data_IF_178819001998
#
_entry.id   IF_178819001998
#
_cell.length_a   1.000
_cell.length_b   1.000
_cell.length_c   1.000
_cell.angle_alpha   90.00
_cell.angle_beta   90.00
_cell.angle_gamma   90.00
#
_symmetry.space_group_name_H-M   'P 1'
#
loop_
_entity.id
_entity.type
_entity.pdbx_description
1 polymer ?
#
# COMPACT_ATOMS: atom_id res chain seq x y z
N UNK A 1 10.58 5.10 -6.44
CA UNK A 1 10.96 3.90 -6.37
C UNK A 1 10.51 3.36 -7.82
N UNK A 2 11.18 2.79 -8.08
CA UNK A 2 10.80 2.19 -9.92
C UNK A 2 10.13 0.93 -9.70
N UNK A 3 10.26 0.60 -8.76
CA UNK A 3 9.48 -0.33 -8.50
C UNK A 3 7.62 -0.02 -8.19
N UNK A 4 7.83 1.04 -7.74
CA UNK A 4 6.28 1.20 -7.77
C UNK A 4 5.74 2.15 -9.31
N UNK A 5 6.35 2.31 -10.37
CA UNK A 5 6.24 2.85 -11.44
C UNK A 5 5.93 1.87 -12.22
N UNK A 6 6.29 0.75 -12.34
CA UNK A 6 6.46 -0.60 -12.94
C UNK A 6 5.21 -1.46 -13.01
N UNK A 7 4.68 -1.13 -11.52
CA UNK A 7 3.38 -1.94 -10.83
C UNK A 7 2.00 -1.39 -11.30
N UNK A 8 2.22 0.60 -11.13
CA UNK A 8 1.57 1.18 -11.55
C UNK A 8 1.31 1.55 -13.50
N UNK A 9 2.44 0.91 -13.66
CA UNK A 9 2.62 0.77 -15.37
C UNK A 9 1.93 -0.33 -15.16
N UNK A 10 1.60 -1.89 -15.00
CA UNK A 10 0.92 -2.90 -15.31
C UNK A 10 -0.36 -2.48 -15.30
N UNK A 11 -0.91 -2.43 -13.89
CA UNK A 11 -2.18 -1.38 -13.80
C UNK A 11 -2.72 -0.36 -14.92
N UNK A 12 -2.33 0.42 -15.39
CA UNK A 12 -2.28 1.26 -16.40
C UNK A 12 -2.16 0.31 -17.82
N UNK A 13 -2.03 -0.38 -17.76
CA UNK A 13 -1.88 -1.28 -19.46
C UNK A 13 -3.10 -2.46 -18.90
N UNK A 14 -2.95 -2.74 -18.04
CA UNK A 14 -4.98 -3.56 -17.20
C UNK A 14 -5.98 -2.50 -17.99
N UNK A 15 -5.85 -1.30 -17.32
CA UNK A 15 -7.24 -0.32 -17.50
C UNK A 15 -6.87 0.23 -19.18
N UNK A 16 -5.80 0.48 -19.98
CA UNK A 16 -5.80 0.19 -21.55
C UNK A 16 -6.90 -0.95 -22.01
N UNK A 17 -6.66 -2.12 -21.84
CA UNK A 17 -8.01 -3.40 -22.12
C UNK A 17 -8.92 -2.66 -21.61
N UNK A 18 -9.56 -1.97 -21.14
CA UNK A 18 -11.31 -1.64 -21.15
C UNK A 18 -11.64 -0.61 -21.89
N UNK A 19 -12.44 -1.44 -22.98
CA UNK A 19 -13.11 -0.64 -24.47
C UNK A 19 -13.70 0.50 -23.12
N UNK A 20 -13.84 1.50 -24.02
CA UNK A 20 -14.45 2.58 -23.88
C UNK A 20 -15.66 3.03 -24.49
N UNK A 21 -15.84 2.13 -25.39
CA UNK A 21 -17.46 2.44 -26.54
C UNK A 21 -17.81 0.93 -26.50
N UNK A 22 -18.92 1.01 -26.30
CA UNK A 22 -19.77 -0.68 -26.64
C UNK A 22 -20.69 -0.14 -27.74
N UNK A 23 -21.71 -0.97 -28.68
CA UNK A 23 -22.32 -1.19 -29.85
C UNK A 23 -23.88 -1.93 -29.13
N UNK A 24 -24.32 -1.05 -28.65
CA UNK A 24 -25.70 -0.87 -28.37
C UNK A 24 -26.84 -1.72 -29.61
N UNK A 25 -27.42 -2.62 -29.57
CA UNK A 25 -28.55 -2.75 -30.58
C UNK A 25 -29.68 -2.55 -29.88
N UNK A 26 -30.48 -1.18 -30.93
CA UNK A 26 -31.48 -0.75 -30.18
C UNK A 26 -32.45 -1.65 -31.54
N UNK A 27 -34.11 -2.37 -30.47
CA UNK A 27 -34.82 -2.76 -31.43
C UNK A 27 -35.26 -2.05 -32.27
N UNK A 28 -35.28 -1.98 -34.03
CA UNK A 28 -36.12 -1.30 -34.81
C UNK A 28 -34.84 -0.11 -35.15
N UNK A 29 -33.67 0.35 -34.97
CA UNK A 29 -32.70 1.33 -35.54
C UNK A 29 -31.50 0.44 -35.41
N UNK A 30 -30.73 1.46 -36.63
CA UNK A 30 -29.00 0.68 -36.42
C UNK A 30 -28.68 0.67 -34.84
N UNK A 31 -27.41 -0.01 -35.15
CA UNK A 31 -26.60 0.18 -33.98
C UNK A 31 -26.18 0.57 -33.65
N UNK A 32 -26.07 1.50 -32.13
CA UNK A 32 -25.55 2.84 -31.30
C UNK A 32 -24.35 2.60 -30.83
N UNK A 33 -22.88 3.48 -30.82
CA UNK A 33 -22.11 3.13 -30.82
C UNK A 33 -22.07 4.09 -29.19
N UNK A 34 -22.28 3.49 -27.88
CA UNK A 34 -22.37 4.69 -26.43
C UNK A 34 -21.03 3.91 -25.60
N UNK A 35 -20.79 5.22 -24.88
CA UNK A 35 -20.16 5.09 -23.92
C UNK A 35 -20.00 4.19 -23.04
N UNK A 36 -19.00 3.19 -22.57
CA UNK A 36 -19.26 1.66 -21.65
C UNK A 36 -20.02 2.39 -20.04
N UNK A 37 -19.95 3.59 -19.91
CA UNK A 37 -20.76 4.08 -18.65
C UNK A 37 -22.07 3.83 -18.45
N UNK A 38 -22.51 4.13 -20.06
CA UNK A 38 -23.70 3.90 -20.15
C UNK A 38 -24.51 2.90 -20.57
N UNK A 39 -24.10 1.47 -20.14
CA UNK A 39 -24.28 -0.05 -20.84
C UNK A 39 -25.06 0.15 -19.33
N UNK A 40 -26.27 -0.42 -19.43
CA UNK A 40 -27.17 -0.81 -18.47
C UNK A 40 -27.51 -2.61 -18.93
N UNK A 41 -27.75 -3.31 -17.50
CA UNK A 41 -27.97 -4.50 -17.01
C UNK A 41 -28.89 -4.51 -18.27
N UNK A 42 -28.95 -6.16 -18.66
CA UNK A 42 -30.37 -6.38 -19.75
C UNK A 42 -29.85 -5.70 -21.41
N UNK A 43 -28.85 -4.87 -21.59
CA UNK A 43 -28.79 -4.56 -23.05
C UNK A 43 -27.96 -5.06 -23.75
N UNK A 44 -28.65 -5.24 -25.00
CA UNK A 44 -28.21 -5.92 -25.93
C UNK A 44 -26.71 -5.24 -26.97
N UNK A 45 -25.80 -6.18 -26.73
CA UNK A 45 -24.75 -5.62 -27.14
C UNK A 45 -24.00 -6.34 -28.19
N UNK A 46 -23.27 -5.61 -29.31
CA UNK A 46 -23.03 -6.20 -30.67
C UNK A 46 -21.77 -6.39 -30.28
N UNK A 47 -20.52 -7.61 -30.53
CA UNK A 47 -19.56 -7.88 -30.34
C UNK A 47 -18.58 -8.29 -31.65
N UNK A 48 -18.02 -7.22 -32.55
CA UNK A 48 -17.25 -7.63 -33.79
C UNK A 48 -15.76 -8.32 -33.41
N UNK A 49 -15.61 -9.27 -34.86
CA UNK A 49 -14.84 -10.19 -34.33
C UNK A 49 -13.39 -8.89 -34.13
N UNK A 50 -12.34 -9.45 -33.34
CA UNK A 50 -11.25 -8.64 -32.67
C UNK A 50 -11.67 -7.24 -31.62
N UNK A 51 -12.64 -7.39 -31.28
CA UNK A 51 -13.29 -6.55 -30.42
C UNK A 51 -13.05 -6.71 -29.21
N UNK A 52 -12.86 -5.80 -28.19
CA UNK A 52 -12.84 -6.34 -26.82
C UNK A 52 -14.48 -5.96 -26.41
N UNK A 53 -14.68 -7.07 -25.23
CA UNK A 53 -15.82 -7.70 -24.32
C UNK A 53 -16.40 -6.24 -23.76
N UNK A 54 -17.19 -5.54 -23.66
CA UNK A 54 -17.12 -4.25 -22.82
C UNK A 54 -17.83 -4.75 -21.22
N UNK A 55 -18.78 -5.52 -21.61
CA UNK A 55 -19.00 -6.43 -19.53
C UNK A 55 -19.23 -7.39 -19.81
N UNK A 56 -19.04 -8.34 -18.79
CA UNK A 56 -19.75 -9.66 -18.57
C UNK A 56 -21.20 -9.72 -18.70
N UNK A 57 -21.35 -10.61 -19.55
CA UNK A 57 -22.80 -10.74 -20.21
C UNK A 57 -22.82 -12.69 -20.46
N UNK A 58 -23.78 -12.96 -21.10
CA UNK A 58 -24.60 -14.01 -21.94
C UNK A 58 -24.65 -13.87 -23.27
N UNK A 59 -24.19 -14.58 -23.90
CA UNK A 59 -24.23 -15.02 -25.44
C UNK A 59 -25.67 -14.83 -25.67
N UNK A 60 -26.68 -14.04 -26.76
CA UNK A 60 -27.86 -14.62 -26.93
C UNK A 60 -27.82 -14.98 -28.53
N UNK A 61 -26.92 -14.24 -29.27
CA UNK A 61 -26.61 -15.07 -30.75
C UNK A 61 -25.30 -15.31 -31.49
N UNK A 62 -25.07 -15.48 -32.21
CA UNK A 62 -23.92 -15.75 -32.81
C UNK A 62 -22.73 -17.23 -32.35
N UNK A 63 -21.62 -17.16 -32.67
CA UNK A 63 -20.93 -18.55 -32.01
C UNK A 63 -19.50 -17.70 -32.58
N UNK A 64 -18.26 -17.84 -31.63
CA UNK A 64 -17.20 -17.13 -31.71
C UNK A 64 -16.06 -18.10 -30.97
N UNK A 65 -14.86 -17.93 -30.62
CA UNK A 65 -14.28 -18.16 -29.63
C UNK A 65 -13.41 -16.98 -28.70
N UNK A 66 -13.08 -16.81 -27.89
CA UNK A 66 -12.97 -15.68 -26.95
C UNK A 66 -11.56 -15.78 -26.38
N UNK A 67 -10.79 -15.19 -26.16
CA UNK A 67 -9.04 -15.35 -25.61
C UNK A 67 -9.52 -14.61 -24.43
N UNK A 68 -8.99 -15.70 -23.73
CA UNK A 68 -9.65 -15.20 -21.71
C UNK A 68 -7.72 -15.65 -21.14
N UNK A 69 -7.07 -15.63 -21.80
CA UNK A 69 -5.71 -15.63 -21.58
C UNK A 69 -5.34 -14.53 -20.37
N UNK A 70 -5.72 -13.67 -20.75
CA UNK A 70 -5.73 -12.27 -19.72
C UNK A 70 -6.21 -12.54 -18.25
N UNK A 71 -7.35 -12.82 -18.12
CA UNK A 71 -8.39 -13.37 -16.82
C UNK A 71 -7.82 -14.74 -16.01
N UNK A 72 -7.75 -15.75 -16.80
CA UNK A 72 -7.96 -17.52 -16.60
C UNK A 72 -6.14 -17.81 -16.56
N UNK A 73 -5.31 -17.42 -17.06
CA UNK A 73 -3.87 -17.72 -17.82
C UNK A 73 -4.15 -18.49 -18.33
N UNK A 74 -5.32 -19.29 -19.46
CA UNK A 74 -4.94 -20.25 -20.19
C UNK A 74 -5.05 -19.41 -21.82
N UNK A 75 -4.36 -20.17 -22.56
CA UNK A 75 -3.48 -19.52 -23.62
C UNK A 75 -4.52 -20.19 -24.99
N UNK A 76 -5.43 -21.20 -24.74
CA UNK A 76 -6.19 -21.42 -25.83
C UNK A 76 -7.33 -20.94 -25.72
N UNK A 77 -8.27 -20.47 -26.81
CA UNK A 77 -9.48 -19.39 -26.89
C UNK A 77 -10.64 -20.52 -26.80
N UNK A 78 -11.32 -20.10 -25.78
CA UNK A 78 -12.64 -20.58 -25.33
C UNK A 78 -13.45 -20.24 -26.74
N UNK A 79 -14.66 -21.43 -26.52
CA UNK A 79 -15.49 -21.64 -27.59
C UNK A 79 -16.44 -21.01 -27.01
N UNK A 80 -17.50 -20.21 -28.00
CA UNK A 80 -18.69 -19.14 -27.09
C UNK A 80 -19.55 -19.72 -28.01
N UNK A 81 -20.88 -20.47 -27.84
CA UNK A 81 -22.19 -20.74 -28.24
C UNK A 81 -23.49 -19.71 -27.25
N UNK A 82 -24.49 -19.32 -28.16
CA UNK A 82 -25.38 -19.59 -27.17
C UNK A 82 -25.41 -20.04 -26.12
N UNK A 83 -26.02 -19.03 -25.28
CA UNK A 83 -26.28 -19.27 -23.70
C UNK A 83 -24.95 -19.47 -22.79
N UNK A 84 -23.60 -19.51 -23.26
CA UNK A 84 -22.26 -19.41 -22.82
C UNK A 84 -22.15 -18.10 -22.04
N UNK A 85 -21.52 -17.86 -21.24
CA UNK A 85 -21.52 -16.28 -20.65
C UNK A 85 -19.92 -16.42 -20.67
N UNK A 86 -19.52 -15.07 -20.96
CA UNK A 86 -18.32 -14.29 -21.82
C UNK A 86 -17.90 -13.24 -20.97
N UNK A 87 -16.39 -13.29 -20.23
CA UNK A 87 -15.91 -12.03 -19.25
C UNK A 87 -15.95 -10.94 -20.38
N UNK A 88 -16.01 -9.71 -19.48
CA UNK A 88 -15.65 -8.14 -20.00
C UNK A 88 -14.06 -8.59 -19.89
N UNK A 89 -13.69 -7.54 -20.97
CA UNK A 89 -11.96 -7.14 -21.64
C UNK A 89 -11.57 -8.43 -21.58
N UNK A 90 -12.12 -9.48 -22.21
CA UNK A 90 -11.68 -10.27 -23.00
C UNK A 90 -11.83 -10.29 -24.31
N UNK A 91 -10.88 -10.61 -24.92
CA UNK A 91 -11.00 -10.31 -26.53
C UNK A 91 -11.76 -11.73 -27.61
N UNK A 92 -12.73 -10.57 -28.25
CA UNK A 92 -13.76 -12.23 -28.99
C UNK A 92 -12.91 -12.02 -30.68
N UNK A 93 -12.40 -13.11 -30.47
CA UNK A 93 -11.21 -13.51 -32.16
C UNK A 93 -12.34 -13.87 -33.47
N UNK A 94 -13.04 -14.74 -33.51
CA UNK A 94 -13.48 -15.53 -34.15
C UNK A 94 -15.00 -15.37 -35.13
N UNK A 95 -16.02 -14.22 -35.09
CA UNK A 95 -17.26 -14.35 -35.81
C UNK A 95 -17.69 -12.99 -34.87
N UNK A 96 -18.87 -12.96 -35.09
CA UNK A 96 -19.90 -11.67 -34.03
C UNK A 96 -20.75 -12.30 -33.17
N UNK A 97 -21.03 -11.88 -32.02
CA UNK A 97 -21.44 -12.02 -30.69
C UNK A 97 -22.08 -10.89 -30.67
N UNK A 98 -23.52 -11.65 -30.21
CA UNK A 98 -24.24 -10.26 -29.72
C UNK A 98 -24.79 -11.43 -27.93
N UNK A 99 -24.86 -9.90 -27.15
CA UNK A 99 -24.67 -10.26 -25.68
C UNK A 99 -25.39 -9.56 -25.32
N UNK A 100 -26.19 -10.32 -24.08
CA UNK A 100 -27.52 -9.41 -22.65
C UNK A 100 -25.72 -9.49 -22.02
N UNK A 101 -26.21 -7.97 -21.70
CA UNK A 101 -25.33 -7.46 -20.41
C UNK A 101 -25.69 -8.20 -18.97
N UNK A 102 -24.57 -8.50 -18.45
CA UNK A 102 -24.91 -8.73 -16.91
C UNK A 102 -24.97 -8.13 -15.44
N UNK A 103 -24.16 -6.98 -16.20
CA UNK A 103 -23.87 -6.06 -14.97
C UNK A 103 -23.89 -4.51 -15.50
N UNK A 104 -24.14 -3.46 -15.22
CA UNK A 104 -23.84 -2.48 -15.21
C UNK A 104 -22.24 -1.92 -15.84
N UNK A 105 -21.77 -1.22 -17.18
CA UNK A 105 -20.54 -0.79 -17.18
C UNK A 105 -19.96 0.71 -16.61
N UNK A 106 -18.95 0.27 -16.50
CA UNK A 106 -17.73 0.94 -16.00
C UNK A 106 -17.35 0.12 -14.30
N UNK A 107 -17.55 -0.35 -13.36
CA UNK A 107 -17.53 -0.77 -12.14
C UNK A 107 -17.75 -1.98 -11.70
N UNK A 108 -18.42 -2.78 -12.40
CA UNK A 108 -19.20 -4.00 -12.09
C UNK A 108 -18.96 -5.20 -13.08
N UNK A 109 -17.23 -5.29 -14.15
CA UNK A 109 -16.69 -5.63 -14.84
C UNK A 109 -15.51 -6.91 -13.55
N UNK A 110 -15.24 -8.50 -14.26
CA UNK A 110 -14.28 -9.10 -13.57
C UNK A 110 -12.80 -8.28 -13.36
N UNK A 111 -12.69 -7.92 -14.42
CA UNK A 111 -10.91 -7.18 -14.76
C UNK A 111 -11.26 -5.48 -13.30
N UNK A 112 -12.39 -5.08 -13.02
CA UNK A 112 -12.38 -3.30 -12.56
C UNK A 112 -12.47 -4.10 -10.85
N UNK A 113 -13.18 -5.21 -10.67
CA UNK A 113 -12.81 -5.79 -8.89
C UNK A 113 -11.36 -6.10 -8.97
N UNK A 114 -10.60 -6.62 -9.78
CA UNK A 114 -9.69 -7.33 -9.58
C UNK A 114 -8.45 -5.91 -9.50
N UNK A 115 -8.61 -4.64 -10.37
CA UNK A 115 -7.87 -3.60 -10.18
C UNK A 115 -8.06 -3.23 -8.63
N UNK A 116 -9.47 -2.98 -8.19
CA UNK A 116 -9.95 -2.34 -6.55
C UNK A 116 -9.21 -3.21 -5.54
N UNK A 117 -9.30 -4.63 -5.69
CA UNK A 117 -8.74 -5.33 -4.65
C UNK A 117 -6.72 -5.33 -5.16
N UNK A 118 -6.59 -4.92 -6.18
CA UNK A 118 -4.88 -4.86 -6.47
C UNK A 118 -4.65 -3.47 -5.19
N UNK A 119 -5.75 -2.50 -5.78
CA UNK A 119 -5.72 -1.04 -5.58
C UNK A 119 -5.74 -0.61 -3.93
N UNK A 120 -6.49 -1.76 -3.11
CA UNK A 120 -6.79 -1.61 -1.83
C UNK A 120 -5.67 -2.46 -1.22
N UNK A 121 -4.92 -3.16 -1.75
CA UNK A 121 -3.81 -4.20 -1.04
C UNK A 121 -2.71 -3.05 -1.09
N UNK A 122 -2.50 -2.34 -2.16
CA UNK A 122 -1.73 -1.44 -1.89
C UNK A 122 -1.18 -0.08 -0.90
N UNK A 123 -2.23 0.02 -0.77
CA UNK A 123 -3.03 1.69 -0.15
C UNK A 123 -2.00 1.27 1.84
N UNK A 124 -1.61 -0.24 1.45
CA UNK A 124 -1.58 -0.53 3.69
C UNK A 124 -0.17 -0.43 3.57
N UNK A 125 0.32 0.70 4.59
CA UNK A 125 1.84 1.31 4.54
C UNK A 125 1.90 0.13 6.26
N UNK A 126 3.58 -0.24 5.37
CA UNK A 126 4.24 -1.27 6.51
C UNK A 126 3.95 -0.73 8.22
N UNK A 127 3.81 -2.36 8.49
CA UNK A 127 3.44 -2.07 10.38
C UNK A 127 4.90 -1.86 10.61
N UNK A 128 6.16 -2.10 10.54
CA UNK A 128 7.08 -2.21 11.56
C UNK A 128 7.69 -0.52 11.53
N UNK A 129 7.36 0.36 10.81
CA UNK A 129 7.10 1.77 10.48
C UNK A 129 6.93 2.39 12.06
N UNK A 130 5.24 1.87 11.99
CA UNK A 130 4.52 2.54 12.64
C UNK A 130 4.94 2.38 14.37
N UNK A 131 5.76 0.86 14.72
CA UNK A 131 6.31 0.66 15.93
C UNK A 131 7.31 0.96 16.32
N UNK A 132 8.39 1.73 15.23
CA UNK A 132 9.40 2.50 15.79
C UNK A 132 8.37 4.29 15.59
N UNK A 133 7.37 4.58 15.17
CA UNK A 133 6.91 5.39 15.50
C UNK A 133 6.10 5.85 16.90
N UNK A 134 5.82 4.64 17.17
CA UNK A 134 4.99 4.16 18.74
C UNK A 134 5.64 4.30 19.77
N UNK A 135 7.00 3.77 19.71
CA UNK A 135 8.33 3.80 20.73
C UNK A 135 8.43 5.28 21.30
N UNK A 136 8.87 6.25 19.63
CA UNK A 136 9.16 7.45 19.84
C UNK A 136 7.75 8.75 20.72
N UNK A 137 6.33 7.92 20.05
CA UNK A 137 5.78 8.65 20.92
C UNK A 137 5.31 8.36 22.73
N UNK A 138 5.95 7.35 22.83
CA UNK A 138 6.21 6.93 24.04
C UNK A 138 7.00 7.32 25.03
N UNK A 139 8.29 7.36 24.27
CA UNK A 139 9.64 8.00 24.87
C UNK A 139 9.66 8.93 25.06
N UNK A 140 9.47 10.20 24.20
CA UNK A 140 9.25 11.88 23.97
C UNK A 140 8.59 12.35 25.34
N UNK A 141 7.57 11.66 25.65
CA UNK A 141 6.61 12.40 26.85
C UNK A 141 7.52 11.59 28.60
N UNK A 142 8.23 10.52 28.66
CA UNK A 142 8.41 10.00 29.36
C UNK A 142 9.76 10.77 29.63
N UNK A 143 10.71 10.74 29.03
CA UNK A 143 11.65 11.80 28.43
C UNK A 143 11.86 13.44 29.54
N UNK A 144 10.93 13.92 28.95
CA UNK A 144 10.07 15.51 29.30
C UNK A 144 9.72 15.27 31.07
N UNK A 145 9.06 13.87 30.93
CA UNK A 145 8.31 13.84 32.59
C UNK A 145 9.59 13.80 33.36
N UNK A 146 10.96 13.12 33.27
CA UNK A 146 11.76 12.73 33.93
C UNK A 146 12.52 13.85 34.19
N UNK A 147 12.72 14.58 33.13
CA UNK A 147 13.76 16.10 32.51
C UNK A 147 12.60 17.18 33.80
N UNK A 148 11.44 17.37 33.83
CA UNK A 148 10.65 17.74 34.77
C UNK A 148 11.01 17.09 36.31
N UNK A 149 10.44 16.04 36.62
CA UNK A 149 11.07 15.40 37.89
C UNK A 149 12.62 15.61 38.21
N UNK A 150 13.13 15.45 37.66
CA UNK A 150 14.83 15.83 37.82
C UNK A 150 15.05 17.66 38.07
N UNK A 151 14.03 18.65 37.38
CA UNK A 151 14.13 20.04 37.69
C UNK A 151 13.37 20.25 39.13
N UNK A 152 12.48 19.16 39.04
CA UNK A 152 11.96 19.60 40.91
C UNK A 152 12.55 19.07 41.75
N UNK A 153 13.17 18.06 41.89
CA UNK A 153 14.03 17.65 43.05
C UNK A 153 15.20 18.39 43.49
N UNK A 154 15.70 18.72 41.69
CA UNK A 154 17.24 19.72 42.02
C UNK A 154 16.82 20.56 42.79
N UNK A 155 15.42 21.93 42.24
CA UNK A 155 14.92 22.82 42.75
C UNK A 155 14.62 23.02 44.73
N UNK A 156 14.19 21.72 44.56
CA UNK A 156 13.57 21.48 46.16
C UNK A 156 14.86 21.09 47.00
N UNK A 157 15.55 20.20 47.16
CA UNK A 157 16.92 20.19 47.00
C UNK A 157 17.65 21.32 47.64
N UNK A 158 17.84 21.47 46.43
CA UNK A 158 19.09 22.95 46.73
C UNK A 158 18.03 24.47 47.85
N UNK A 159 16.71 24.21 47.43
CA UNK A 159 16.47 25.64 48.26
C UNK A 159 16.09 25.27 49.76
N UNK A 160 16.19 23.40 50.05
CA UNK A 160 15.88 23.50 51.33
C UNK A 160 17.16 23.17 51.63
N UNK A 161 18.49 23.76 51.37
CA UNK A 161 19.78 23.44 51.91
C UNK A 161 20.19 22.38 52.77
N UNK A 162 19.51 21.45 51.95
CA UNK A 162 19.73 19.65 52.17
C UNK A 162 21.31 18.76 51.43
N UNK A 163 21.82 19.94 50.55
CA UNK A 163 22.89 20.02 50.53
C UNK A 163 24.41 20.20 51.19
N UNK A 164 25.19 19.50 51.54
CA UNK A 164 26.50 19.94 52.22
C UNK A 164 27.25 20.92 51.45
N UNK A 165 27.31 21.71 52.06
CA UNK A 165 28.47 23.37 51.41
C UNK A 165 29.46 22.42 50.43
N UNK A 166 30.30 21.53 51.34
CA UNK A 166 31.21 21.04 50.25
C UNK A 166 30.99 20.45 48.86
N UNK A 167 29.84 19.83 48.65
CA UNK A 167 29.63 19.34 47.55
C UNK A 167 28.88 20.57 46.66
N UNK A 168 28.32 21.85 47.10
CA UNK A 168 28.08 22.76 45.79
C UNK A 168 29.35 23.63 45.67
N UNK A 169 30.33 23.56 46.40
CA UNK A 169 31.34 24.07 45.75
C UNK A 169 32.27 23.38 44.66
N UNK A 170 32.21 21.81 44.92
CA UNK A 170 32.42 21.10 43.64
C UNK A 170 31.59 21.05 42.58
N UNK A 171 30.36 20.98 42.77
CA UNK A 171 29.21 21.60 41.96
C UNK A 171 29.03 23.20 40.96
N UNK A 172 30.79 24.17 41.74
CA UNK A 172 30.85 25.12 40.75
C UNK A 172 29.41 26.07 41.27
N UNK A 173 28.77 25.98 42.45
CA UNK A 173 28.03 27.03 42.82
C UNK A 173 28.43 27.74 44.01
N UNK A 174 29.33 28.76 42.91
CA UNK A 174 29.88 30.15 44.62
C UNK A 174 28.91 30.39 45.54
N UNK A 175 29.77 30.34 46.55
CA UNK A 175 29.04 30.44 47.77
C UNK A 175 28.62 32.18 47.94
N UNK A 176 27.38 32.99 47.57
CA UNK A 176 26.73 33.95 47.70
C UNK A 176 25.82 34.08 47.44
N UNK A 177 24.36 33.52 48.15
CA UNK A 177 23.10 34.05 48.48
C UNK A 177 22.61 35.02 47.06
N UNK A 178 22.34 34.16 45.91
CA UNK A 178 21.20 34.73 45.38
C UNK A 178 20.62 33.10 44.39
N UNK A 179 19.23 33.37 44.35
CA UNK A 179 18.27 31.94 44.05
C UNK A 179 18.30 31.64 42.62
N UNK A 180 18.92 32.57 41.70
CA UNK A 180 19.12 32.87 40.69
C UNK A 180 20.23 31.23 39.70
N UNK A 181 21.71 31.03 41.30
CA UNK A 181 21.72 29.98 40.45
C UNK A 181 21.28 28.48 41.06
N UNK A 182 20.53 28.50 41.88
CA UNK A 182 19.97 27.30 41.94
C UNK A 182 18.68 26.79 40.70
N UNK A 183 18.13 28.15 40.54
CA UNK A 183 17.55 27.70 39.22
C UNK A 183 18.17 27.52 37.84
N UNK A 184 19.26 27.66 37.78
CA UNK A 184 20.59 27.62 36.85
C UNK A 184 20.93 26.18 36.76
N UNK A 185 21.32 25.97 38.28
CA UNK A 185 21.81 24.62 38.25
C UNK A 185 20.52 23.13 37.80
N UNK A 186 19.59 23.32 38.15
CA UNK A 186 18.52 22.90 38.30
C UNK A 186 17.77 22.58 36.67
N UNK A 187 17.96 23.58 36.10
CA UNK A 187 17.80 23.61 34.51
C UNK A 187 18.88 23.31 33.82
N UNK A 188 20.07 23.53 34.02
CA UNK A 188 21.14 22.23 33.69
C UNK A 188 21.06 21.02 33.55
N UNK A 189 20.38 20.20 35.08
CA UNK A 189 20.50 18.94 34.90
C UNK A 189 19.45 18.48 34.34
N UNK A 190 18.13 19.38 34.42
CA UNK A 190 17.15 18.80 33.22
C UNK A 190 17.51 18.76 31.81
N UNK A 191 17.97 19.84 31.10
CA UNK A 191 18.88 19.82 29.80
C UNK A 191 19.74 18.69 29.91
N UNK A 192 20.28 18.35 30.76
CA UNK A 192 21.65 17.47 30.30
C UNK A 192 20.34 15.80 30.44
N UNK A 193 19.67 15.71 31.38
CA UNK A 193 18.34 14.59 31.12
C UNK A 193 17.71 14.19 29.32
N UNK A 194 17.73 15.64 29.10
CA UNK A 194 16.59 15.73 27.46
C UNK A 194 17.88 14.98 26.41
N UNK A 195 19.09 15.60 26.84
CA UNK A 195 20.19 15.45 25.85
C UNK A 195 21.14 14.30 25.66
N UNK A 196 21.11 13.70 27.02
CA UNK A 196 21.44 12.01 26.66
C UNK A 196 20.49 10.71 26.55
N UNK A 197 19.31 11.36 26.61
CA UNK A 197 17.64 10.53 26.67
C UNK A 197 17.56 10.61 24.77
N UNK A 198 18.26 11.27 23.51
CA UNK A 198 18.12 11.40 22.40
C UNK A 198 18.57 10.18 22.12
N UNK A 199 17.25 9.85 21.40
CA UNK A 199 17.39 8.56 20.87
C UNK A 199 17.53 8.54 19.51
N UNK A 200 18.74 8.69 18.60
CA UNK A 200 19.36 9.08 17.43
C UNK A 200 19.41 7.72 16.53
N UNK A 201 20.04 6.94 17.49
CA UNK A 201 20.12 5.78 16.78
C UNK A 201 18.59 4.91 16.31
N UNK A 202 17.17 5.46 17.26
CA UNK A 202 16.23 4.60 17.04
C UNK A 202 15.82 4.60 15.48
N UNK A 203 15.87 6.10 14.98
CA UNK A 203 15.21 6.36 13.61
C UNK A 203 16.15 6.30 12.80
N UNK A 204 17.31 5.61 12.50
CA UNK A 204 17.97 4.72 11.84
C UNK A 204 18.05 3.31 11.56
N UNK A 205 17.93 2.63 12.86
CA UNK A 205 17.99 1.23 13.11
C UNK A 205 17.41 0.40 11.48
N UNK A 206 15.87 1.05 11.85
CA UNK A 206 15.10 0.33 10.68
C UNK A 206 15.49 0.21 9.61
N UNK A 207 16.31 1.63 8.64
CA UNK A 207 16.44 1.54 7.30
C UNK A 207 17.36 1.19 6.75
N UNK A 208 18.82 1.26 8.19
CA UNK A 208 19.79 0.62 7.67
C UNK A 208 19.51 -0.95 7.90
N UNK A 209 18.81 -1.43 8.37
CA UNK A 209 18.23 -3.28 8.28
C UNK A 209 17.70 -3.69 7.42
N UNK A 210 16.91 -2.86 6.63
CA UNK A 210 16.04 -3.02 5.06
C UNK A 210 17.03 -3.20 4.48
N UNK A 211 17.94 -1.77 4.26
CA UNK A 211 18.59 -1.38 3.24
C UNK A 211 20.25 -2.77 3.35
N UNK A 212 20.58 -3.40 4.33
CA UNK A 212 21.65 -4.04 4.17
C UNK A 212 20.87 -5.29 3.52
N UNK A 213 19.87 -5.98 4.40
CA UNK A 213 19.04 -6.81 3.96
C UNK A 213 19.09 -6.99 2.55
N UNK A 214 18.13 -5.75 2.02
CA UNK A 214 18.13 -5.50 0.51
C UNK A 214 19.29 -6.18 0.15
N UNK A 215 20.20 -5.98 0.15
CA UNK A 215 21.88 -5.95 -0.19
C UNK A 215 21.74 -7.17 -0.50
N UNK A 216 21.82 -7.92 0.77
CA UNK A 216 22.33 -9.54 1.02
C UNK A 216 21.10 -9.96 -0.16
N UNK A 217 20.09 -9.91 0.15
CA UNK A 217 18.98 -10.61 -0.94
C UNK A 217 19.51 -10.59 -2.19
N UNK A 218 19.72 -9.35 -2.70
CA UNK A 218 20.36 -9.00 -4.02
C UNK A 218 21.68 -10.06 -4.92
N UNK A 219 22.63 -10.31 -3.44
CA UNK A 219 23.59 -10.95 -4.01
C UNK A 219 23.22 -12.62 -4.28
N UNK A 220 22.02 -12.87 -3.51
CA UNK A 220 21.61 -13.94 -3.28
C UNK A 220 20.82 -14.36 -4.79
N UNK A 221 20.45 -13.09 -5.87
CA UNK A 221 19.29 -13.21 -6.98
C UNK A 221 17.75 -12.90 -6.47
N UNK A 222 17.21 -12.39 -4.52
CA UNK A 222 16.30 -12.32 -4.48
C UNK A 222 16.46 -11.16 -4.22
N UNK A 223 15.56 -9.69 -5.79
CA UNK A 223 14.96 -8.66 -5.49
C UNK A 223 13.98 -8.44 -4.57
N UNK A 224 14.11 -7.55 -3.35
CA UNK A 224 13.22 -7.22 -2.67
C UNK A 224 12.85 -6.01 -2.72
N UNK A 225 11.29 -5.53 -2.97
CA UNK A 225 10.88 -4.51 -3.06
C UNK A 225 10.28 -3.48 -2.43
N UNK A 226 11.32 -3.14 -1.71
CA UNK A 226 11.22 -2.13 -0.08
C UNK A 226 11.18 -2.99 1.16
N UNK A 227 11.36 -2.31 2.17
CA UNK A 227 11.10 -2.74 3.67
C UNK A 227 9.91 -3.51 4.05
N UNK A 228 8.73 -3.01 3.41
CA UNK A 228 7.32 -3.67 3.74
C UNK A 228 7.45 -5.40 3.15
N UNK A 229 7.81 -5.69 2.16
CA UNK A 229 7.95 -7.25 1.21
C UNK A 229 8.93 -8.06 2.06
N UNK A 230 10.38 -7.10 2.73
CA UNK A 230 11.13 -8.00 4.06
C UNK A 230 10.49 -8.36 5.01
N UNK A 231 9.79 -7.47 5.70
CA UNK A 231 8.92 -7.75 7.14
C UNK A 231 7.55 -8.64 6.62
N UNK A 232 6.56 -8.09 5.91
CA UNK A 232 5.97 -9.30 5.40
C UNK A 232 6.60 -10.65 5.38
N UNK A 233 7.29 -11.06 4.60
CA UNK A 233 7.90 -12.09 4.34
C UNK A 233 8.33 -12.55 5.58
N UNK A 234 8.65 -12.21 6.51
CA UNK A 234 8.88 -13.07 8.12
C UNK A 234 7.42 -13.67 8.74
N UNK A 235 6.24 -13.17 8.04
CA UNK A 235 5.24 -13.35 8.57
C UNK A 235 4.09 -14.36 7.40
N UNK A 236 5.06 -14.90 6.80
CA UNK A 236 4.75 -15.67 5.70
C UNK A 236 4.77 -17.14 6.21
N UNK A 237 3.26 -17.83 6.73
CA UNK A 237 3.41 -19.20 6.62
C UNK A 237 3.13 -19.88 5.70
N UNK A 238 2.33 -19.97 4.80
CA UNK A 238 1.73 -20.08 3.25
C UNK A 238 2.16 -19.80 2.16
N UNK A 239 2.87 -20.44 0.70
CA UNK A 239 2.84 -19.95 -0.18
C UNK A 239 2.30 -21.23 -1.58
N UNK A 240 1.65 -20.28 -2.24
CA UNK A 240 0.70 -20.27 -3.06
C UNK A 240 1.41 -20.11 -4.46
N UNK A 241 1.61 -21.44 -5.21
CA UNK A 241 2.57 -21.01 -6.29
C UNK A 241 1.12 -20.91 -7.50
N UNK A 242 1.55 -20.28 -8.21
CA UNK A 242 1.32 -20.41 -9.88
C UNK A 242 1.64 -21.68 -10.55
N UNK A 243 0.94 -22.10 -11.67
CA UNK A 243 1.67 -23.41 -12.28
C UNK A 243 2.31 -22.81 -13.39
N UNK A 244 1.85 -22.15 -14.38
CA UNK A 244 2.15 -22.06 -15.43
C UNK A 244 2.93 -20.69 -15.04
N UNK A 245 4.34 -20.38 -15.99
CA UNK A 245 5.21 -19.32 -15.89
C UNK A 245 5.47 -19.05 -14.32
N UNK A 246 5.38 -20.21 -12.89
CA UNK A 246 6.04 -19.78 -12.08
C UNK A 246 6.62 -21.58 -11.82
N UNK A 247 6.16 -22.49 -11.54
CA UNK A 247 6.27 -23.87 -11.97
C UNK A 247 6.86 -24.51 -12.33
N UNK A 248 6.28 -24.14 -14.13
CA UNK A 248 6.45 -24.85 -15.00
C UNK A 248 6.42 -23.52 -16.31
#
# INVERSE_FOLDING_TARGET
SMAKGKTADALSELAKLQPKTALLIVTGKRDREIPIELVQRGGLLRILPGANIPTDGVVKSGSSSTDESMLTGESMPVAKKEGDYVFGSTVNQQGTLVIESSCMGGESSALAQICSLIEDAQLNKAPIQAYADFLASIFAPCVLGMAVMTFIVWITVLSLDLVPTELKVELGVDRVADHSDDMYLAVLFAISVVVIACPCALGLATPMAVMVGCGVGAKKGVLIKGGRALETARYIDTIVFDKTGTLT
#
